data_IF_268327394006
#
_entry.id   IF_268327394006
#
_cell.length_a   1.000
_cell.length_b   1.000
_cell.length_c   1.000
_cell.angle_alpha   90.00
_cell.angle_beta   90.00
_cell.angle_gamma   90.00
#
_symmetry.space_group_name_H-M   'P 1'
#
loop_
_entity.id
_entity.type
_entity.pdbx_description
1 polymer ?
#
# COMPACT_ATOMS: atom_id res chain seq x y z
N UNK A 1 -12.07 -14.02 -78.16
CA UNK A 1 -12.58 -13.80 -76.68
C UNK A 1 -12.38 -14.83 -75.71
N UNK A 2 -12.15 -16.29 -75.72
CA UNK A 2 -12.53 -17.56 -75.05
C UNK A 2 -11.63 -17.58 -73.83
N UNK A 3 -10.24 -17.63 -74.17
CA UNK A 3 -8.66 -17.11 -74.15
C UNK A 3 -8.80 -16.07 -73.28
N UNK A 4 -9.06 -15.00 -72.87
CA UNK A 4 -8.46 -13.80 -71.92
C UNK A 4 -9.79 -13.91 -70.95
N UNK A 5 -10.73 -14.65 -71.09
CA UNK A 5 -11.65 -15.09 -69.77
C UNK A 5 -10.87 -16.28 -68.96
N UNK A 6 -10.50 -17.26 -69.56
CA UNK A 6 -9.53 -18.24 -68.78
C UNK A 6 -8.61 -17.79 -68.21
N UNK A 7 -7.75 -16.83 -68.84
CA UNK A 7 -6.71 -16.34 -68.69
C UNK A 7 -6.36 -15.29 -67.14
N UNK A 8 -8.21 -14.55 -67.25
CA UNK A 8 -8.62 -14.12 -65.77
C UNK A 8 -8.79 -14.65 -64.92
N UNK A 9 -9.53 -15.57 -65.00
CA UNK A 9 -9.89 -16.92 -63.99
C UNK A 9 -8.34 -17.62 -63.62
N UNK A 10 -7.58 -18.08 -64.11
CA UNK A 10 -6.44 -18.59 -63.43
C UNK A 10 -5.12 -17.34 -63.04
N UNK A 11 -5.86 -15.93 -63.32
CA UNK A 11 -4.58 -14.49 -62.41
C UNK A 11 -5.85 -14.34 -61.12
N UNK A 12 -7.16 -14.41 -61.17
CA UNK A 12 -8.07 -14.39 -59.75
C UNK A 12 -7.85 -15.40 -59.02
N UNK A 13 -7.61 -16.56 -59.58
CA UNK A 13 -7.09 -18.10 -58.92
C UNK A 13 -6.12 -18.10 -57.82
N UNK A 14 -5.11 -17.39 -58.60
CA UNK A 14 -3.61 -17.17 -58.01
C UNK A 14 -4.01 -15.84 -57.06
N UNK A 15 -4.82 -15.41 -57.26
CA UNK A 15 -4.48 -13.97 -56.01
C UNK A 15 -5.28 -14.43 -54.94
N UNK A 16 -6.02 -14.90 -54.86
CA UNK A 16 -6.74 -15.97 -53.88
C UNK A 16 -5.96 -17.22 -52.72
N UNK A 17 -5.00 -17.60 -53.82
CA UNK A 17 -3.81 -18.33 -52.69
C UNK A 17 -3.21 -17.43 -52.11
N UNK A 18 -2.73 -16.11 -52.50
CA UNK A 18 -1.91 -15.11 -52.09
C UNK A 18 -2.66 -14.27 -50.46
N UNK A 19 -4.07 -14.85 -50.52
CA UNK A 19 -4.58 -14.21 -48.84
C UNK A 19 -4.34 -15.24 -48.03
N UNK A 20 -3.04 -15.39 -47.47
CA UNK A 20 -3.38 -15.64 -45.67
C UNK A 20 -3.92 -14.98 -45.32
N UNK A 21 -4.78 -15.14 -44.37
CA UNK A 21 -5.40 -14.58 -43.50
C UNK A 21 -4.53 -14.01 -42.25
N UNK A 22 -4.19 -13.05 -42.32
CA UNK A 22 -2.98 -12.38 -41.41
C UNK A 22 -3.61 -12.32 -39.76
N UNK A 23 -3.81 -13.41 -39.01
CA UNK A 23 -4.18 -13.05 -37.77
C UNK A 23 -2.47 -13.33 -37.14
N UNK A 24 -2.35 -12.26 -36.77
CA UNK A 24 -0.56 -11.54 -36.80
C UNK A 24 -1.02 -10.61 -35.55
N UNK A 25 -2.38 -10.64 -34.71
CA UNK A 25 -2.59 -10.33 -33.45
C UNK A 25 -2.71 -11.41 -32.27
N UNK A 26 -2.53 -12.35 -32.26
CA UNK A 26 -2.07 -13.10 -31.11
C UNK A 26 -1.93 -12.48 -30.08
N UNK A 27 -3.12 -11.88 -29.10
CA UNK A 27 -2.30 -11.06 -27.53
C UNK A 27 -1.36 -11.66 -26.38
N UNK A 28 0.10 -12.61 -27.17
CA UNK A 28 0.56 -13.34 -26.20
C UNK A 28 1.28 -12.34 -24.89
N UNK A 29 2.13 -10.82 -25.28
CA UNK A 29 2.44 -10.11 -24.33
C UNK A 29 1.71 -9.91 -23.31
N UNK A 30 -0.24 -9.72 -23.48
CA UNK A 30 -0.78 -9.52 -22.21
C UNK A 30 -1.15 -10.43 -21.10
N UNK A 31 -0.97 -11.84 -21.71
CA UNK A 31 -1.56 -12.87 -20.73
C UNK A 31 -0.17 -13.43 -20.05
N UNK A 32 1.00 -13.21 -20.59
CA UNK A 32 2.50 -13.68 -19.61
C UNK A 32 2.76 -12.67 -18.62
N UNK A 33 2.99 -11.18 -18.96
CA UNK A 33 2.57 -9.93 -18.07
C UNK A 33 1.72 -10.22 -17.29
N UNK A 34 0.67 -10.45 -17.05
CA UNK A 34 -0.09 -10.55 -16.15
C UNK A 34 -0.18 -12.19 -15.33
N UNK A 35 0.38 -13.12 -15.78
CA UNK A 35 0.91 -14.38 -15.10
C UNK A 35 2.15 -14.09 -14.29
N UNK A 36 3.08 -13.20 -14.63
CA UNK A 36 4.42 -12.97 -14.28
C UNK A 36 3.82 -11.47 -12.88
N UNK A 37 2.90 -10.85 -13.80
CA UNK A 37 2.68 -9.36 -12.31
C UNK A 37 2.24 -10.56 -11.00
N UNK A 38 0.98 -11.28 -11.29
CA UNK A 38 0.28 -12.46 -10.67
C UNK A 38 1.46 -13.15 -9.79
N UNK A 39 2.41 -13.32 -10.03
CA UNK A 39 3.03 -14.65 -9.75
C UNK A 39 4.18 -13.74 -8.42
N UNK A 40 4.86 -12.48 -9.05
CA UNK A 40 5.47 -11.60 -7.66
C UNK A 40 4.67 -11.29 -6.91
N UNK A 41 3.49 -11.03 -6.76
CA UNK A 41 2.57 -10.26 -6.01
C UNK A 41 2.05 -11.16 -4.92
N UNK A 42 2.25 -12.73 -5.50
CA UNK A 42 1.34 -13.85 -4.33
C UNK A 42 2.81 -14.04 -3.73
N UNK A 43 3.84 -14.38 -3.98
CA UNK A 43 5.56 -14.66 -4.16
C UNK A 43 5.78 -13.26 -2.44
N UNK A 44 5.69 -12.19 -3.06
CA UNK A 44 5.83 -11.06 -2.38
C UNK A 44 5.12 -9.76 -2.27
N UNK A 45 4.06 -10.22 -1.47
CA UNK A 45 2.78 -9.50 -1.63
C UNK A 45 3.00 -8.53 -0.60
N UNK A 46 2.27 -6.75 -0.90
CA UNK A 46 3.42 -5.91 -0.28
C UNK A 46 2.18 -4.83 0.45
N UNK A 47 2.46 -4.66 1.36
CA UNK A 47 0.97 -4.16 2.37
C UNK A 47 1.76 -3.08 2.37
N UNK A 48 0.52 -1.96 2.71
CA UNK A 48 0.47 -0.90 2.51
C UNK A 48 -0.37 -0.20 4.40
N UNK A 49 -0.23 0.85 5.08
CA UNK A 49 -0.56 0.96 6.43
C UNK A 49 -0.91 2.81 6.10
N UNK A 50 -2.65 2.79 6.42
CA UNK A 50 -2.85 4.11 6.61
C UNK A 50 -3.53 4.38 7.78
N UNK A 51 -3.09 5.70 8.52
CA UNK A 51 -3.28 5.80 10.10
C UNK A 51 -3.84 6.98 9.85
N UNK A 52 -5.30 7.33 10.49
CA UNK A 52 -5.95 8.33 10.92
C UNK A 52 -5.75 8.54 12.15
N UNK A 53 -5.37 9.96 12.75
CA UNK A 53 -5.07 9.84 14.20
C UNK A 53 -6.09 11.27 14.40
N UNK A 54 -7.12 11.30 15.76
CA UNK A 54 -8.17 12.92 15.88
C UNK A 54 -7.33 13.73 15.92
N UNK A 55 -6.31 14.16 16.22
CA UNK A 55 -5.45 15.55 16.62
C UNK A 55 -3.84 15.11 15.98
N UNK A 56 -3.39 16.15 15.94
CA UNK A 56 -1.69 16.49 15.52
C UNK A 56 -0.86 17.24 16.82
N UNK A 57 -1.68 17.70 17.93
CA UNK A 57 -1.54 18.02 19.04
C UNK A 57 -2.39 17.91 20.05
N UNK A 58 -1.66 17.83 21.26
CA UNK A 58 -2.09 17.26 22.26
C UNK A 58 -1.34 17.86 23.74
N UNK A 59 -2.15 17.70 24.74
CA UNK A 59 -1.99 18.02 25.99
C UNK A 59 -1.26 17.02 27.07
N UNK A 60 -0.20 17.32 27.79
CA UNK A 60 0.01 16.23 28.92
C UNK A 60 -1.57 15.73 29.44
N UNK A 61 -1.44 14.57 29.91
CA UNK A 61 -2.54 13.73 30.25
C UNK A 61 -3.48 13.27 29.21
N UNK A 62 -3.22 14.14 28.15
CA UNK A 62 -4.56 13.29 26.40
C UNK A 62 -4.47 12.22 26.59
N UNK A 63 -5.69 11.66 25.91
CA UNK A 63 -5.34 10.15 25.11
C UNK A 63 -5.20 10.73 23.58
N UNK A 64 -4.17 10.00 22.89
CA UNK A 64 -4.16 10.35 21.28
C UNK A 64 -5.12 8.82 20.83
N UNK A 65 -5.83 9.27 20.22
CA UNK A 65 -6.90 8.08 19.30
C UNK A 65 -6.58 7.85 17.86
N UNK A 66 -6.55 7.05 17.78
CA UNK A 66 -6.20 6.16 15.87
C UNK A 66 -6.78 5.23 15.57
N UNK A 67 -7.18 5.37 14.45
CA UNK A 67 -7.89 4.42 13.75
C UNK A 67 -6.75 3.47 12.36
N UNK A 68 -6.68 2.97 12.10
CA UNK A 68 -5.72 1.87 11.10
C UNK A 68 -6.49 1.07 9.93
N UNK A 69 -5.70 0.93 8.97
CA UNK A 69 -5.80 0.19 7.31
C UNK A 69 -4.98 -0.34 7.15
N UNK A 70 -4.68 -1.43 7.37
CA UNK A 70 -4.07 -2.18 6.41
C UNK A 70 -4.67 -2.97 5.04
N UNK A 71 -3.90 -2.63 3.97
CA UNK A 71 -4.21 -3.19 2.97
C UNK A 71 -3.07 -3.71 1.86
N UNK A 72 -3.75 -4.53 0.96
CA UNK A 72 -2.52 -5.15 0.09
C UNK A 72 -2.57 -4.02 -0.97
N UNK A 73 -1.16 -3.40 -1.29
CA UNK A 73 -0.59 -2.46 -1.51
C UNK A 73 -1.43 -2.62 -3.26
N UNK A 74 -1.28 -3.21 -3.75
CA UNK A 74 -1.38 -3.77 -4.98
C UNK A 74 -3.29 -3.44 -5.52
N UNK A 75 -3.83 -4.07 -4.70
CA UNK A 75 -5.21 -4.31 -4.95
C UNK A 75 -5.89 -3.34 -4.06
N UNK A 76 -5.63 -2.95 -2.96
CA UNK A 76 -6.03 -2.17 -1.68
C UNK A 76 -7.02 -2.65 -0.57
N UNK A 77 -7.39 -3.84 -1.39
CA UNK A 77 -8.09 -4.92 -0.43
C UNK A 77 -7.72 -5.04 1.27
N UNK A 78 -8.27 -5.31 1.95
CA UNK A 78 -8.09 -5.98 3.21
C UNK A 78 -6.60 -6.91 3.41
N UNK A 79 -5.84 -6.35 3.90
CA UNK A 79 -4.70 -7.23 3.94
C UNK A 79 -4.99 -8.72 4.82
N UNK A 80 -4.47 -9.87 3.94
CA UNK A 80 -4.51 -11.02 4.51
C UNK A 80 -2.97 -12.10 5.17
N UNK A 81 -2.21 -10.84 4.94
CA UNK A 81 -0.67 -11.46 5.12
C UNK A 81 -0.22 -11.06 7.07
N UNK A 82 -0.75 -9.91 7.14
CA UNK A 82 -0.33 -9.85 8.81
C UNK A 82 -1.55 -9.61 9.48
N UNK A 83 -1.69 -10.71 10.79
CA UNK A 83 -2.71 -10.18 12.06
C UNK A 83 -2.51 -8.92 12.79
N UNK A 84 -1.11 -8.54 12.92
CA UNK A 84 -0.80 -7.63 14.28
C UNK A 84 -0.17 -6.66 13.31
N UNK A 85 -0.51 -5.44 13.91
CA UNK A 85 0.16 -3.58 13.74
C UNK A 85 0.23 -3.74 14.86
N UNK A 86 2.02 -3.02 15.06
CA UNK A 86 2.79 -2.52 15.95
C UNK A 86 2.44 -0.88 15.59
N UNK A 87 2.11 -0.11 16.76
CA UNK A 87 2.49 1.43 17.32
C UNK A 87 3.16 1.73 17.84
N UNK A 88 3.66 2.64 17.99
CA UNK A 88 4.67 3.34 18.49
C UNK A 88 4.97 4.84 17.97
N UNK A 89 4.94 5.34 19.53
CA UNK A 89 5.30 6.88 19.42
C UNK A 89 6.95 6.63 20.21
N UNK A 90 7.79 7.57 19.16
CA UNK A 90 9.11 8.24 19.15
C UNK A 90 9.88 9.33 19.73
N UNK A 91 10.67 9.72 20.46
CA UNK A 91 10.82 10.85 20.79
C UNK A 91 11.59 11.31 19.86
N UNK A 92 12.20 12.68 20.15
CA UNK A 92 13.09 13.68 19.36
C UNK A 92 14.49 12.98 19.30
N UNK A 93 15.04 12.07 20.31
CA UNK A 93 16.61 11.71 19.68
C UNK A 93 15.91 10.43 19.46
N UNK A 94 14.65 9.85 19.16
CA UNK A 94 14.80 8.43 18.17
C UNK A 94 14.83 7.18 19.27
N UNK A 95 14.51 7.79 20.75
CA UNK A 95 14.01 7.00 21.82
C UNK A 95 12.19 6.21 21.61
N UNK A 96 12.15 4.88 21.41
CA UNK A 96 10.99 4.28 21.37
C UNK A 96 10.55 4.78 23.45
N UNK A 97 9.43 5.45 23.45
CA UNK A 97 8.74 6.27 25.17
C UNK A 97 7.42 5.16 24.84
N UNK A 98 6.85 4.17 23.62
CA UNK A 98 5.91 3.33 24.22
C UNK A 98 5.62 3.24 22.74
N UNK A 99 5.53 1.61 22.71
CA UNK A 99 4.88 0.32 21.57
C UNK A 99 4.04 -0.11 22.50
N UNK A 100 2.66 -0.31 21.39
CA UNK A 100 1.78 -1.14 21.49
C UNK A 100 1.75 -2.00 20.46
N UNK A 101 0.69 -3.63 20.51
CA UNK A 101 0.81 -4.00 19.47
C UNK A 101 -0.69 -3.99 19.30
N UNK A 102 -1.28 -4.69 18.19
CA UNK A 102 -2.92 -4.30 18.46
C UNK A 102 -3.24 -5.79 17.09
N UNK A 103 -4.12 -6.08 17.19
CA UNK A 103 -4.64 -7.35 16.20
C UNK A 103 -5.39 -6.57 15.14
N UNK A 104 -5.65 -6.85 14.20
CA UNK A 104 -6.45 -5.86 12.96
C UNK A 104 -7.53 -7.16 12.11
N UNK A 105 -8.27 -7.13 12.56
CA UNK A 105 -9.70 -8.03 11.45
C UNK A 105 -10.32 -7.17 10.74
N UNK A 106 -9.91 -7.76 9.49
CA UNK A 106 -10.60 -7.38 7.84
C UNK A 106 -9.44 -5.90 7.71
N UNK A 107 -8.04 -5.95 7.97
CA UNK A 107 -7.21 -5.15 7.77
C UNK A 107 -7.79 -3.73 8.45
N UNK A 108 -8.80 -3.77 9.63
CA UNK A 108 -8.99 -2.86 10.30
C UNK A 108 -8.45 -2.60 12.08
N UNK A 109 -7.96 -1.95 12.61
CA UNK A 109 -7.76 -1.98 14.06
C UNK A 109 -7.90 -0.38 14.13
N UNK A 110 -8.03 -0.46 15.72
CA UNK A 110 -8.22 1.23 16.44
C UNK A 110 -7.39 0.85 17.88
N UNK A 111 -7.14 2.27 18.57
CA UNK A 111 -6.64 2.19 19.56
C UNK A 111 -5.67 4.00 19.94
N UNK A 112 -5.54 3.68 21.07
CA UNK A 112 -4.89 4.83 21.71
C UNK A 112 -3.80 5.11 22.24
N UNK A 113 -3.23 5.68 22.52
CA UNK A 113 -2.26 6.11 23.50
C UNK A 113 -2.32 6.84 24.44
N UNK A 114 -2.50 6.54 26.25
CA UNK A 114 -2.92 7.48 27.20
C UNK A 114 -0.86 8.08 27.49
N UNK A 115 -0.82 9.93 26.87
CA UNK A 115 -0.12 10.72 27.05
C UNK A 115 0.23 10.86 28.68
N UNK A 116 1.08 10.20 29.39
CA UNK A 116 0.92 10.21 31.08
C UNK A 116 2.08 11.38 30.81
N UNK A 117 2.01 12.05 32.01
CA UNK A 117 2.59 13.07 32.41
C UNK A 117 4.48 13.31 33.17
N UNK A 118 4.65 11.64 33.08
CA UNK A 118 6.04 11.51 33.76
C UNK A 118 6.44 11.10 32.59
N UNK A 119 6.09 10.40 31.57
CA UNK A 119 6.89 9.95 30.42
C UNK A 119 6.59 10.71 28.77
N UNK A 120 5.75 11.66 28.95
CA UNK A 120 5.43 12.33 27.86
C UNK A 120 5.58 13.82 28.26
N UNK A 121 6.47 14.60 27.52
CA UNK A 121 7.30 16.17 28.11
C UNK A 121 6.29 17.11 27.15
N UNK A 122 6.28 18.34 27.52
CA UNK A 122 6.42 19.25 26.03
C UNK A 122 7.09 19.11 25.03
N UNK A 123 6.90 19.10 23.49
CA UNK A 123 7.68 18.56 22.54
C UNK A 123 7.28 17.87 21.45
N UNK A 124 8.23 17.16 20.21
CA UNK A 124 7.60 16.94 19.43
C UNK A 124 8.06 15.13 19.38
N UNK A 125 7.43 14.52 18.78
CA UNK A 125 6.92 13.39 18.72
C UNK A 125 6.52 12.66 17.33
N UNK A 126 6.97 11.50 16.74
CA UNK A 126 7.14 10.64 15.67
C UNK A 126 5.85 9.28 15.98
N UNK A 127 4.85 9.56 15.90
CA UNK A 127 3.85 8.18 15.71
C UNK A 127 4.54 7.23 14.53
N UNK A 128 4.99 6.37 14.75
CA UNK A 128 4.87 5.16 13.61
C UNK A 128 4.23 3.94 13.63
N UNK A 129 3.56 3.64 12.67
CA UNK A 129 3.19 2.53 12.91
C UNK A 129 3.49 1.68 11.45
N UNK A 130 2.99 0.13 11.94
CA UNK A 130 4.21 -0.64 10.75
C UNK A 130 3.36 -2.33 10.96
N UNK A 131 3.98 -3.42 10.06
CA UNK A 131 3.35 -4.93 10.43
C UNK A 131 5.18 -5.29 10.55
N UNK A 132 5.16 -6.07 11.06
CA UNK A 132 6.57 -6.76 11.11
C UNK A 132 6.90 -7.29 9.53
N UNK A 133 5.72 -7.79 8.67
CA UNK A 133 6.18 -8.16 7.49
C UNK A 133 6.53 -6.97 6.36
N UNK A 134 6.21 -5.50 6.61
CA UNK A 134 6.76 -4.50 6.05
C UNK A 134 8.08 -3.95 6.57
N UNK A 135 8.71 -4.67 7.52
CA UNK A 135 10.26 -4.72 7.80
C UNK A 135 10.67 -5.20 6.76
N UNK A 136 10.58 -6.04 6.39
CA UNK A 136 11.47 -6.69 5.24
C UNK A 136 11.90 -5.97 4.04
N UNK A 137 10.83 -4.62 3.40
CA UNK A 137 11.11 -3.78 2.40
C UNK A 137 11.59 -2.49 2.64
N UNK A 138 12.39 -2.27 3.81
CA UNK A 138 12.44 -1.23 4.44
C UNK A 138 11.96 -0.21 5.05
N UNK A 139 12.12 0.89 5.20
CA UNK A 139 11.80 1.93 6.60
C UNK A 139 10.72 2.83 5.46
N UNK A 140 10.60 2.98 4.19
CA UNK A 140 9.62 3.39 3.33
C UNK A 140 8.15 3.30 3.87
N UNK A 141 8.06 1.90 3.89
CA UNK A 141 6.60 1.42 4.09
C UNK A 141 6.29 1.45 5.63
N UNK A 142 6.51 2.24 6.36
CA UNK A 142 6.47 2.59 7.34
C UNK A 142 5.71 3.57 8.03
N UNK A 143 4.47 3.65 8.45
CA UNK A 143 3.72 4.71 8.62
C UNK A 143 4.11 5.81 9.32
N UNK A 144 4.61 6.91 9.26
CA UNK A 144 5.22 7.69 10.29
C UNK A 144 4.55 9.14 9.93
N UNK A 145 4.00 9.79 11.01
CA UNK A 145 2.84 11.08 11.44
C UNK A 145 3.60 11.78 12.55
N UNK A 146 4.07 13.21 12.18
CA UNK A 146 4.56 13.93 13.68
C UNK A 146 3.51 14.48 14.16
N UNK A 147 3.69 13.97 15.93
CA UNK A 147 2.12 14.83 16.81
C UNK A 147 3.33 16.10 17.62
N UNK A 148 2.80 16.72 18.59
CA UNK A 148 3.00 17.51 19.40
C UNK A 148 2.39 17.38 20.47
N UNK A 149 3.20 17.21 21.48
CA UNK A 149 3.12 17.40 23.21
C UNK A 149 3.07 18.99 23.20
N UNK A 150 2.04 19.58 23.88
CA UNK A 150 1.79 21.20 24.36
C UNK A 150 1.46 21.79 25.58
N UNK A 151 2.26 22.04 26.70
CA UNK A 151 1.64 22.54 27.97
C UNK A 151 1.02 23.84 27.44
N UNK A 152 -0.75 23.63 27.51
CA UNK A 152 -1.66 24.96 27.14
C UNK A 152 -1.24 26.18 28.76
N UNK A 153 -0.93 25.67 29.75
CA UNK A 153 -0.87 26.50 30.70
C UNK A 153 0.45 27.16 31.21
N UNK A 154 1.37 26.99 30.14
CA UNK A 154 2.49 28.07 30.19
C UNK A 154 2.63 29.28 29.21
N UNK A 155 1.77 28.90 28.10
CA UNK A 155 1.40 30.47 27.58
C UNK A 155 1.59 31.34 27.35
N UNK A 156 0.24 31.92 28.94
CA UNK A 156 -0.35 33.14 29.30
C UNK A 156 0.81 34.00 30.20
N UNK A 157 2.02 33.75 29.50
CA UNK A 157 3.55 35.11 30.30
C UNK A 157 4.09 35.31 29.46
#
# INVERSE_FOLDING_TARGET
>A
MFKYFCQIFKVSLFLLIFCKPAIAQLNIQGKDLKVQFDSIRNNFPREKLYVHLDRSIYAPQDTLWFKAYLVDASLLEASKVSGLIYFEIIDSKGTNIQRICLPTAMGITWGGFSLKSDLYKPGNYTFRAYTNWMQNFGDVYIFKKEIKVVDFLTEEQ
#
